data_IF_108321372294
#
_entry.id   IF_108321372294
#
_cell.length_a   1.000
_cell.length_b   1.000
_cell.length_c   1.000
_cell.angle_alpha   90.00
_cell.angle_beta   90.00
_cell.angle_gamma   90.00
#
_symmetry.space_group_name_H-M   'P 1'
#
loop_
_entity.id
_entity.type
_entity.pdbx_description
1 polymer ?
#
# COMPACT_ATOMS: atom_id res chain seq x y z
N UNK A 1 -17.13 13.25 -25.12
CA UNK A 1 -17.24 13.54 -24.80
C UNK A 1 -17.06 14.02 -24.23
N UNK A 2 -17.29 14.01 -23.59
CA UNK A 2 -17.82 14.08 -23.33
C UNK A 2 -17.56 14.09 -22.78
N UNK A 3 -17.38 14.20 -22.60
CA UNK A 3 -17.47 14.37 -21.88
C UNK A 3 -17.13 14.48 -21.62
N UNK A 4 -16.59 14.09 -21.42
CA UNK A 4 -16.74 14.54 -20.61
C UNK A 4 -16.36 14.99 -20.19
N UNK A 5 -16.24 14.98 -20.23
CA UNK A 5 -16.44 15.60 -19.09
C UNK A 5 -16.26 15.69 -18.59
N UNK A 6 -16.16 15.77 -18.49
CA UNK A 6 -16.59 15.94 -17.62
C UNK A 6 -15.71 16.36 -17.70
N UNK A 7 -15.93 15.65 -17.49
CA UNK A 7 -15.94 15.63 -16.72
C UNK A 7 -15.37 16.06 -15.85
N UNK A 8 -15.49 16.23 -16.06
CA UNK A 8 -15.24 16.48 -15.04
C UNK A 8 -14.64 16.35 -14.55
N UNK A 9 -14.16 16.14 -14.14
CA UNK A 9 -14.06 16.07 -13.89
C UNK A 9 -14.38 15.59 -12.52
N UNK A 10 -14.64 15.33 -13.20
CA UNK A 10 -15.42 14.24 -12.58
C UNK A 10 -14.28 13.24 -11.69
N UNK A 11 -13.16 13.21 -12.49
CA UNK A 11 -11.69 12.40 -11.75
C UNK A 11 -11.58 12.68 -10.48
N UNK A 12 -11.28 11.39 -9.94
CA UNK A 12 -10.51 11.40 -8.31
C UNK A 12 -9.04 11.40 -8.86
N UNK A 13 -8.13 12.30 -7.97
CA UNK A 13 -6.86 12.29 -8.01
C UNK A 13 -6.16 11.67 -7.14
N UNK A 14 -5.29 10.55 -7.10
CA UNK A 14 -4.91 9.97 -5.88
C UNK A 14 -3.40 9.87 -5.81
N UNK A 15 -2.91 10.02 -4.01
CA UNK A 15 -1.53 10.38 -4.19
C UNK A 15 -1.15 8.83 -3.40
N UNK A 16 0.29 8.38 -3.52
CA UNK A 16 0.69 7.01 -3.43
C UNK A 16 2.20 7.25 -3.06
N UNK A 17 2.00 6.44 -1.84
CA UNK A 17 2.97 5.95 -0.65
C UNK A 17 3.15 4.77 -0.81
N UNK A 18 4.74 4.73 -0.49
CA UNK A 18 5.26 3.06 -0.30
C UNK A 18 5.46 2.57 0.84
N UNK A 19 5.17 1.76 1.60
CA UNK A 19 5.67 1.22 3.24
C UNK A 19 6.24 -0.01 2.46
N UNK A 20 7.47 -0.72 3.53
CA UNK A 20 7.59 -1.95 3.52
C UNK A 20 6.86 -2.61 5.05
N UNK A 21 5.48 -3.72 4.95
CA UNK A 21 5.55 -4.18 6.17
C UNK A 21 6.21 -5.04 6.18
N UNK A 22 6.40 -6.24 7.74
CA UNK A 22 7.32 -6.97 8.43
C UNK A 22 6.20 -7.85 9.02
N UNK A 23 6.42 -9.19 8.95
CA UNK A 23 5.82 -10.23 9.58
C UNK A 23 6.68 -11.60 9.39
N UNK A 24 6.29 -11.72 10.91
CA UNK A 24 7.21 -13.15 11.21
C UNK A 24 6.38 -14.64 10.58
N UNK A 25 5.17 -14.52 10.19
CA UNK A 25 3.84 -15.46 9.60
C UNK A 25 4.27 -15.55 8.47
N UNK A 26 3.52 -14.44 7.47
CA UNK A 26 3.16 -14.08 5.81
C UNK A 26 3.73 -12.81 5.15
N UNK A 27 3.46 -13.19 4.04
CA UNK A 27 3.85 -11.89 3.57
C UNK A 27 2.30 -10.92 3.00
N UNK A 28 1.48 -11.92 3.41
CA UNK A 28 0.18 -11.42 3.75
C UNK A 28 0.09 -10.39 4.87
N UNK A 29 0.06 -11.03 6.03
CA UNK A 29 0.34 -10.37 7.11
C UNK A 29 1.14 -8.75 7.34
N UNK A 30 2.42 -9.18 6.64
CA UNK A 30 3.54 -8.53 6.31
C UNK A 30 2.78 -6.59 5.73
N UNK A 31 1.87 -7.09 4.55
CA UNK A 31 1.43 -5.87 3.95
C UNK A 31 0.22 -5.64 4.73
N UNK A 32 -0.83 -6.37 5.59
CA UNK A 32 -1.95 -5.85 6.41
C UNK A 32 -1.25 -4.71 8.00
N UNK A 33 0.27 -5.48 8.13
CA UNK A 33 0.58 -4.81 8.37
C UNK A 33 1.13 -3.15 8.35
N UNK A 34 1.62 -3.14 7.21
CA UNK A 34 1.55 -1.63 6.75
C UNK A 34 0.83 -1.11 6.38
N UNK A 35 -0.46 -1.75 5.95
CA UNK A 35 -1.94 -0.78 5.67
C UNK A 35 -2.18 0.07 6.89
N UNK A 36 -2.05 -1.02 8.13
CA UNK A 36 -2.94 -0.58 9.46
C UNK A 36 -2.42 0.60 9.89
N UNK A 37 -0.58 0.62 10.07
CA UNK A 37 0.28 1.59 10.79
C UNK A 37 0.21 2.65 9.85
N UNK A 38 -0.15 2.52 8.40
CA UNK A 38 -0.33 4.09 7.26
C UNK A 38 -1.67 4.62 7.77
N UNK A 39 -2.49 3.74 7.80
CA UNK A 39 -3.97 3.81 8.32
C UNK A 39 -4.08 4.51 9.67
N UNK A 40 -3.26 5.27 10.42
CA UNK A 40 -3.78 5.85 11.86
C UNK A 40 -3.09 6.72 11.25
N UNK A 41 -2.42 7.67 10.27
CA UNK A 41 -1.87 8.76 9.99
C UNK A 41 -2.55 8.80 8.61
N UNK A 42 -2.70 8.47 7.63
CA UNK A 42 -3.01 8.71 6.33
C UNK A 42 -5.11 8.24 5.97
N UNK A 43 -5.53 8.76 5.55
CA UNK A 43 -7.09 9.21 5.23
C UNK A 43 -7.27 8.62 3.78
N UNK A 44 -8.25 8.06 3.94
CA UNK A 44 -8.87 7.99 2.70
C UNK A 44 -8.01 7.14 2.07
N UNK A 45 -7.41 5.98 2.82
CA UNK A 45 -6.47 4.71 1.83
C UNK A 45 -8.17 4.08 1.03
N UNK A 46 -7.55 3.89 -0.34
CA UNK A 46 -8.40 2.75 -1.10
C UNK A 46 -7.86 1.65 -1.40
N UNK A 47 -6.50 1.72 -2.12
CA UNK A 47 -6.24 0.68 -2.73
C UNK A 47 -4.54 0.45 -2.27
N UNK A 48 -4.58 -1.27 -1.81
CA UNK A 48 -3.27 -1.49 -1.32
C UNK A 48 -2.26 -2.37 -2.02
N UNK A 49 -1.49 -2.24 -2.95
CA UNK A 49 -0.68 -3.04 -4.12
C UNK A 49 0.34 -3.88 -3.69
N UNK A 50 0.77 -4.81 -3.39
CA UNK A 50 2.01 -5.52 -3.21
C UNK A 50 2.70 -5.41 -4.71
N UNK A 51 3.74 -4.81 -4.43
CA UNK A 51 4.50 -4.70 -5.26
C UNK A 51 6.23 -5.88 -5.68
N UNK A 52 6.17 -6.20 -4.66
CA UNK A 52 7.69 -7.05 -3.87
C UNK A 52 7.15 -7.49 -3.12
N UNK A 53 7.79 -8.74 -2.64
CA UNK A 53 8.03 -9.50 -1.86
C UNK A 53 9.10 -10.11 -1.09
N UNK A 54 10.02 -10.06 -0.08
CA UNK A 54 11.54 -10.76 0.30
C UNK A 54 11.02 -11.12 1.65
N UNK A 55 12.28 -11.61 1.74
CA UNK A 55 12.79 -12.22 3.26
C UNK A 55 13.61 -11.63 3.73
N UNK A 56 13.89 -11.56 4.82
CA UNK A 56 14.97 -11.34 5.83
C UNK A 56 15.58 -12.98 6.39
N UNK A 57 16.75 -12.78 5.78
CA UNK A 57 17.31 -14.42 6.18
C UNK A 57 18.28 -14.01 6.98
N UNK A 58 18.96 -14.77 8.58
CA UNK A 58 20.48 -14.30 9.05
C UNK A 58 20.68 -16.24 9.38
N UNK A 59 21.64 -16.54 8.74
CA UNK A 59 22.27 -17.93 9.00
C UNK A 59 21.14 -19.06 8.77
N UNK A 60 21.39 -18.65 7.86
CA UNK A 60 20.41 -19.65 7.10
C UNK A 60 18.85 -19.72 6.93
N UNK A 61 18.13 -18.82 7.65
CA UNK A 61 17.20 -18.87 8.50
C UNK A 61 16.21 -17.60 8.01
N UNK A 62 14.77 -18.05 7.70
CA UNK A 62 14.37 -17.14 7.36
C UNK A 62 13.55 -16.28 8.72
N UNK A 63 13.77 -15.31 8.48
CA UNK A 63 13.37 -14.19 9.93
C UNK A 63 12.27 -13.72 9.98
N UNK A 64 11.56 -13.21 9.11
CA UNK A 64 10.84 -12.43 9.01
C UNK A 64 10.83 -12.57 7.29
N UNK A 65 9.18 -11.80 6.55
CA UNK A 65 8.74 -11.54 5.36
C UNK A 65 8.39 -10.30 5.18
N UNK A 66 8.87 -9.89 4.25
CA UNK A 66 8.77 -8.41 3.86
C UNK A 66 7.57 -8.33 2.70
N UNK A 67 6.74 -7.01 2.90
CA UNK A 67 5.46 -6.98 1.62
C UNK A 67 5.73 -5.55 1.40
N UNK A 68 6.82 -5.26 0.31
CA UNK A 68 6.22 -3.64 -0.46
C UNK A 68 5.12 -3.68 -0.50
N UNK A 69 4.39 -2.02 -0.34
CA UNK A 69 2.74 -2.03 -1.04
C UNK A 69 3.02 -0.68 -0.98
N UNK A 70 2.43 -0.60 -2.77
CA UNK A 70 2.00 0.93 -2.69
C UNK A 70 0.89 1.10 -2.28
N UNK A 71 0.40 2.09 -1.65
CA UNK A 71 -0.30 2.48 -1.01
C UNK A 71 -1.45 3.81 -1.50
N UNK A 72 -2.51 3.88 -2.60
CA UNK A 72 -3.35 4.75 -2.96
C UNK A 72 -4.00 5.06 -2.00
N UNK A 73 -4.10 6.63 -1.46
CA UNK A 73 -5.00 7.30 -1.26
C UNK A 73 -5.70 8.69 -1.81
N UNK A 74 -7.03 8.64 -1.90
CA UNK A 74 -7.67 9.73 -2.13
C UNK A 74 -7.13 11.17 -1.78
N UNK A 75 -6.64 11.82 -2.95
CA UNK A 75 -6.54 13.35 -2.72
C UNK A 75 -7.41 14.43 -2.50
N UNK A 76 -6.96 14.82 -0.88
CA UNK A 76 -8.35 15.94 -0.76
C UNK A 76 -7.77 17.24 -0.70
N UNK A 77 -8.28 18.36 -1.14
CA UNK A 77 -7.79 19.78 -1.24
C UNK A 77 -8.58 20.59 -0.43
#
# INVERSE_FOLDING_TARGET
MATRAKSTSTGSVYRITELVGTSKTSWEEAARNAVHTASQSLRELRVAEITKMDMVIENGRVLAFRSRVSLSFKYER
#
